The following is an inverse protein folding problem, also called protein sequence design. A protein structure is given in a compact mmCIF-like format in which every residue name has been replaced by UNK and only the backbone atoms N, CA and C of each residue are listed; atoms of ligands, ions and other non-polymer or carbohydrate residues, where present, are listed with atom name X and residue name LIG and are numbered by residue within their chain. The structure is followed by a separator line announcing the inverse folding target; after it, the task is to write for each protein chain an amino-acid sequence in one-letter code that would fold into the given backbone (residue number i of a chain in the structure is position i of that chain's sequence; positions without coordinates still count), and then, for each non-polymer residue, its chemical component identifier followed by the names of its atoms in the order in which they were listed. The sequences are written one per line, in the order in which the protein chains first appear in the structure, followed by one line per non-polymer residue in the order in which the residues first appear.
data_IF_730112730631
#
_entry.id   IF_730112730631
#
_cell.length_a   1.000
_cell.length_b   1.000
_cell.length_c   1.000
_cell.angle_alpha   90.00
_cell.angle_beta   90.00
_cell.angle_gamma   90.00
#
_symmetry.space_group_name_H-M   'P 1'
#
loop_
_entity.id
_entity.type
_entity.pdbx_description
1 polymer ?
#
# COMPACT_ATOMS: atom_id res chain seq x y z
N UNK A 1 -26.32 -20.66 24.86
CA UNK A 1 -25.51 -20.98 23.78
C UNK A 1 -25.62 -19.49 22.81
N UNK A 2 -25.00 -18.77 23.12
CA UNK A 2 -25.04 -17.34 22.48
C UNK A 2 -23.91 -17.78 21.68
N UNK A 3 -23.48 -18.28 19.63
CA UNK A 3 -22.92 -18.03 19.23
C UNK A 3 -21.80 -16.71 18.84
N UNK A 4 -20.70 -16.50 19.09
CA UNK A 4 -20.55 -14.87 19.17
C UNK A 4 -20.37 -14.87 17.59
N UNK A 5 -20.60 -13.72 16.73
CA UNK A 5 -20.30 -13.52 15.25
C UNK A 5 -18.79 -13.71 14.79
N UNK A 6 -18.35 -14.33 14.32
CA UNK A 6 -16.99 -14.16 14.00
C UNK A 6 -17.12 -13.01 12.67
N UNK A 7 -16.35 -11.80 13.13
CA UNK A 7 -16.08 -10.91 12.40
C UNK A 7 -15.65 -10.99 11.37
N UNK A 8 -15.92 -11.38 9.96
CA UNK A 8 -15.57 -11.70 8.80
C UNK A 8 -14.91 -9.87 8.08
N UNK A 9 -13.96 -9.99 8.89
CA UNK A 9 -13.09 -8.52 8.07
C UNK A 9 -12.60 -8.79 6.72
N UNK A 10 -13.45 -8.47 5.88
CA UNK A 10 -12.96 -8.52 4.55
C UNK A 10 -11.31 -7.87 4.29
N UNK A 11 -10.50 -8.57 3.92
CA UNK A 11 -9.45 -8.45 3.86
C UNK A 11 -9.52 -7.40 1.84
N UNK A 12 -9.72 -5.97 2.81
CA UNK A 12 -9.98 -5.51 1.13
C UNK A 12 -8.66 -5.88 0.50
N UNK A 13 -8.57 -5.88 -0.62
CA UNK A 13 -7.69 -6.10 -1.91
C UNK A 13 -7.17 -4.50 -2.12
N UNK A 14 -6.50 -3.91 -0.83
CA UNK A 14 -5.71 -2.77 -0.98
C UNK A 14 -4.85 -2.57 -2.65
N UNK A 15 -4.64 -2.01 -3.24
CA UNK A 15 -4.26 -1.75 -4.46
C UNK A 15 -2.69 -0.67 -4.07
N UNK A 16 -1.72 -1.24 -5.05
CA UNK A 16 -0.83 -0.42 -4.85
C UNK A 16 -0.65 1.25 -4.92
N UNK A 17 -1.95 1.51 -5.84
CA UNK A 17 -2.35 3.27 -6.00
C UNK A 17 -3.18 3.68 -5.09
N UNK A 18 -2.98 2.63 -3.92
CA UNK A 18 -3.70 3.15 -2.04
C UNK A 18 -2.87 3.66 -1.47
N UNK A 19 -1.19 3.70 -1.63
CA UNK A 19 -0.58 4.15 -0.50
C UNK A 19 -0.09 4.94 -1.01
N UNK A 20 0.70 6.01 -0.43
CA UNK A 20 2.15 7.43 -0.65
C UNK A 20 3.45 7.02 -0.16
N UNK A 21 4.36 7.19 -0.64
CA UNK A 21 5.51 7.09 -0.33
C UNK A 21 6.53 8.14 0.12
N UNK A 22 7.55 8.06 0.87
CA UNK A 22 8.13 9.24 1.29
C UNK A 22 9.24 9.44 0.24
N UNK A 23 9.66 10.70 -0.11
CA UNK A 23 10.79 10.68 -0.90
C UNK A 23 11.81 11.12 -0.36
N UNK A 24 13.40 11.51 -0.60
CA UNK A 24 14.29 12.02 0.12
C UNK A 24 14.46 13.14 0.60
N UNK A 25 13.31 14.18 0.36
CA UNK A 25 13.05 15.49 0.73
C UNK A 25 12.09 15.43 2.14
N UNK A 26 11.43 14.43 2.38
CA UNK A 26 10.69 13.94 3.22
C UNK A 26 9.21 14.44 2.69
N UNK A 27 8.79 14.71 1.49
CA UNK A 27 7.54 14.65 0.98
C UNK A 27 6.83 13.67 0.50
N UNK A 28 5.78 13.78 0.69
CA UNK A 28 4.81 12.18 0.09
C UNK A 28 4.41 12.35 -0.87
N UNK A 29 4.15 11.01 -2.16
CA UNK A 29 4.41 11.03 -3.33
C UNK A 29 3.09 9.88 -2.78
N UNK A 30 2.13 9.93 -4.01
CA UNK A 30 0.92 8.87 -4.11
C UNK A 30 1.47 8.21 -5.49
N UNK A 31 1.42 6.74 -4.85
CA UNK A 31 1.77 6.19 -6.12
C UNK A 31 0.66 5.89 -7.26
N UNK A 32 -0.34 6.52 -7.00
CA UNK A 32 -1.56 6.55 -8.16
C UNK A 32 -1.33 7.80 -8.79
N UNK A 33 -0.35 8.43 -8.77
CA UNK A 33 0.43 9.15 -9.88
C UNK A 33 0.72 8.47 -11.18
N UNK A 34 1.12 6.74 -10.77
CA UNK A 34 2.24 6.32 -11.61
C UNK A 34 1.11 5.40 -12.05
N UNK A 35 -0.25 5.60 -12.40
CA UNK A 35 -1.42 4.31 -12.65
C UNK A 35 -1.46 4.62 -14.71
N UNK A 36 -1.57 3.46 -14.94
CA UNK A 36 -1.18 3.11 -16.11
C UNK A 36 -0.03 2.99 -16.62
N UNK A 37 1.49 2.72 -15.79
CA UNK A 37 2.58 2.70 -15.68
C UNK A 37 2.98 0.97 -14.90
N UNK A 38 3.95 0.12 -15.93
CA UNK A 38 4.67 -0.62 -15.32
C UNK A 38 5.52 -0.49 -13.99
N UNK A 39 5.58 -0.18 -12.83
CA UNK A 39 6.18 -0.27 -12.14
C UNK A 39 7.16 -1.13 -11.03
N UNK A 40 8.67 -0.91 -11.04
CA UNK A 40 9.43 -1.94 -10.68
C UNK A 40 9.50 -1.43 -8.83
N UNK A 41 9.66 -1.95 -7.98
CA UNK A 41 9.89 -1.63 -6.62
C UNK A 41 11.09 -1.96 -6.10
N UNK A 42 12.25 -1.38 -5.69
CA UNK A 42 13.83 -2.31 -5.11
C UNK A 42 13.96 -1.24 -3.97
N UNK A 43 14.19 -2.31 -2.91
CA UNK A 43 14.81 -2.30 -1.69
C UNK A 43 15.90 -1.90 -1.96
N UNK A 44 16.49 -0.85 -1.54
CA UNK A 44 18.10 -0.54 -1.92
C UNK A 44 18.70 -0.36 0.03
N UNK A 45 19.68 -0.82 0.17
CA UNK A 45 20.54 -0.22 1.14
C UNK A 45 22.06 0.38 0.71
N UNK A 46 22.63 0.77 1.53
CA UNK A 46 23.93 1.21 1.66
C UNK A 46 24.53 0.70 2.58
N UNK A 47 26.24 0.31 2.36
CA UNK A 47 26.88 -0.45 3.51
C UNK A 47 27.01 0.57 4.96
#
# INVERSE_FOLDING_TARGET
MMISPFNLTSMAYKSIYDFSVETLDGQPVPLSNYRGKVLLIINVATF
#
